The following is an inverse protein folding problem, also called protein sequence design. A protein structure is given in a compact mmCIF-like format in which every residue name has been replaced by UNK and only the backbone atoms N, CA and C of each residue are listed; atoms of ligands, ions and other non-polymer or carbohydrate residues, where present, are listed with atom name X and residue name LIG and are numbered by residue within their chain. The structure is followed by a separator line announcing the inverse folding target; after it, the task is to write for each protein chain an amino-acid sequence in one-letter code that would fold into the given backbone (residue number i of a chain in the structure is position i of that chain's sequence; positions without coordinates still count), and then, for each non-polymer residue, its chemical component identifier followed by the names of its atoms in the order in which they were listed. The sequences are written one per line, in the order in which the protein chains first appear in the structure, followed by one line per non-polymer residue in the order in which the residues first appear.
data_IF_347062497938
#
_entry.id   IF_347062497938
#
_cell.length_a   1.000
_cell.length_b   1.000
_cell.length_c   1.000
_cell.angle_alpha   90.00
_cell.angle_beta   90.00
_cell.angle_gamma   90.00
#
_symmetry.space_group_name_H-M   'P 1'
#
loop_
_entity.id
_entity.type
_entity.pdbx_description
1 polymer ?
#
# COMPACT_ATOMS: atom_id res chain seq x y z
N UNK A 1 -7.98 22.80 -52.33
CA UNK A 1 -7.06 24.04 -50.98
C UNK A 1 -7.58 23.44 -49.76
N UNK A 2 -7.35 22.01 -49.53
CA UNK A 2 -7.78 21.24 -48.29
C UNK A 2 -6.89 22.00 -47.06
N UNK A 3 -7.89 22.53 -45.62
CA UNK A 3 -7.25 22.45 -44.55
C UNK A 3 -7.43 21.58 -43.70
N UNK A 4 -5.88 21.71 -43.33
CA UNK A 4 -5.43 20.16 -42.46
C UNK A 4 -5.69 20.40 -41.09
N UNK A 5 -6.72 19.73 -40.52
CA UNK A 5 -6.76 19.64 -38.82
C UNK A 5 -5.75 19.06 -38.16
N UNK A 6 -5.60 20.14 -37.71
CA UNK A 6 -3.94 20.22 -36.76
C UNK A 6 -4.91 19.30 -35.19
N UNK A 7 -3.82 18.15 -35.53
CA UNK A 7 -4.41 17.38 -34.32
C UNK A 7 -3.81 18.06 -32.69
N UNK A 8 -4.82 18.57 -31.69
CA UNK A 8 -4.13 18.94 -30.84
C UNK A 8 -3.69 17.68 -29.53
N UNK A 9 -2.08 18.15 -29.31
CA UNK A 9 -1.93 17.23 -28.79
C UNK A 9 -1.82 17.88 -27.42
N UNK A 10 -2.59 16.68 -26.94
CA UNK A 10 -2.80 16.06 -25.61
C UNK A 10 -1.62 16.10 -24.45
N UNK A 11 -1.03 16.94 -23.89
CA UNK A 11 0.04 17.14 -22.94
C UNK A 11 -0.37 16.60 -22.47
N UNK A 12 0.21 15.41 -21.57
CA UNK A 12 0.05 14.52 -20.19
C UNK A 12 0.37 15.75 -19.26
N UNK A 13 -0.69 16.05 -18.64
CA UNK A 13 -0.33 17.16 -17.10
C UNK A 13 0.11 15.44 -16.37
N UNK A 14 1.51 16.22 -16.29
CA UNK A 14 2.19 14.89 -14.90
C UNK A 14 1.14 15.59 -13.68
N UNK A 15 1.40 14.43 -12.55
CA UNK A 15 0.94 14.84 -11.52
C UNK A 15 0.47 13.53 -11.11
N UNK A 16 -0.74 13.92 -9.73
CA UNK A 16 -1.34 12.79 -8.98
C UNK A 16 -2.88 12.94 -9.92
N UNK A 17 -3.15 11.96 -10.77
CA UNK A 17 -4.62 12.43 -11.10
C UNK A 17 -5.61 12.78 -10.00
N UNK A 18 -6.23 13.88 -10.57
CA UNK A 18 -7.69 14.50 -9.61
C UNK A 18 -8.53 13.16 -9.20
N UNK A 19 -9.13 13.35 -7.72
CA UNK A 19 -9.97 12.42 -7.17
C UNK A 19 -11.64 12.85 -8.24
N UNK A 20 -12.04 12.04 -8.62
CA UNK A 20 -13.41 11.77 -9.17
C UNK A 20 -14.38 12.47 -8.56
N UNK A 21 -14.53 12.57 -7.31
CA UNK A 21 -15.16 13.14 -6.38
C UNK A 21 -14.68 13.99 -5.35
N UNK A 22 -14.66 15.06 -5.05
CA UNK A 22 -13.64 16.21 -4.70
C UNK A 22 -14.61 16.28 -2.54
N UNK A 23 -14.08 16.30 -1.85
CA UNK A 23 -14.69 16.03 -0.70
C UNK A 23 -14.58 17.65 -0.07
N UNK A 24 -15.24 18.57 -0.61
CA UNK A 24 -15.20 19.75 -0.07
C UNK A 24 -16.71 20.62 0.70
N UNK A 25 -17.26 19.78 1.22
CA UNK A 25 -18.44 20.11 1.96
C UNK A 25 -17.41 20.42 3.81
N UNK A 26 -17.84 21.42 4.40
CA UNK A 26 -16.86 21.05 5.90
C UNK A 26 -18.55 21.02 6.77
N UNK A 27 -18.36 19.82 7.84
CA UNK A 27 -19.04 19.23 8.51
C UNK A 27 -18.11 19.79 10.32
N UNK A 28 -18.95 20.90 11.23
CA UNK A 28 -18.81 21.22 12.47
C UNK A 28 -19.00 21.14 13.26
N UNK A 29 -18.13 20.51 14.39
CA UNK A 29 -18.53 19.44 15.57
C UNK A 29 -18.15 20.41 16.75
N UNK A 30 -18.70 20.99 17.83
CA UNK A 30 -18.52 21.42 18.84
C UNK A 30 -18.86 20.41 19.94
N UNK A 31 -17.65 20.97 20.60
CA UNK A 31 -17.11 19.50 21.80
C UNK A 31 -16.72 20.27 23.10
N UNK A 32 -16.81 19.60 23.81
CA UNK A 32 -15.58 20.58 25.27
C UNK A 32 -14.40 19.62 25.50
N UNK A 33 -13.34 20.44 25.90
CA UNK A 33 -12.24 19.96 25.95
C UNK A 33 -11.63 18.44 26.50
N UNK A 34 -12.53 17.39 26.98
CA UNK A 34 -12.75 16.35 27.46
C UNK A 34 -13.21 15.28 26.31
N UNK A 35 -14.14 15.70 25.91
CA UNK A 35 -14.99 15.14 24.40
C UNK A 35 -13.86 15.35 23.46
N UNK A 36 -12.95 16.42 23.37
CA UNK A 36 -11.85 16.69 22.09
C UNK A 36 -10.72 15.63 22.27
N UNK A 37 -10.16 15.79 23.27
CA UNK A 37 -9.14 14.61 23.37
C UNK A 37 -9.40 12.92 23.43
N UNK A 38 -10.69 12.82 23.74
CA UNK A 38 -11.60 11.36 23.80
C UNK A 38 -11.79 11.25 22.03
N UNK A 39 -11.86 11.99 22.02
CA UNK A 39 -12.00 12.06 20.02
C UNK A 39 -10.55 11.62 19.62
N UNK A 40 -9.83 12.49 19.49
CA UNK A 40 -8.57 12.76 19.13
C UNK A 40 -7.68 11.37 19.78
N UNK A 41 -7.74 10.75 21.15
CA UNK A 41 -7.33 9.57 21.39
C UNK A 41 -7.90 8.32 20.72
N UNK A 42 -9.24 8.31 20.63
CA UNK A 42 -9.74 7.10 19.65
C UNK A 42 -9.48 7.17 18.16
N UNK A 43 -9.42 8.42 17.67
CA UNK A 43 -8.46 8.58 16.06
C UNK A 43 -7.61 7.78 16.36
N UNK A 44 -6.14 8.22 17.48
CA UNK A 44 -5.26 7.75 17.24
C UNK A 44 -5.60 6.33 17.58
N UNK A 45 -6.10 5.56 18.43
CA UNK A 45 -6.34 4.18 17.99
C UNK A 45 -6.51 3.32 17.25
N UNK A 46 -7.48 4.23 16.24
CA UNK A 46 -8.16 3.36 15.07
C UNK A 46 -6.92 3.86 13.43
N UNK A 47 -5.85 4.60 14.36
CA UNK A 47 -4.55 4.54 13.19
C UNK A 47 -5.23 6.15 11.74
N UNK A 48 -6.06 6.70 12.52
CA UNK A 48 -6.69 8.02 11.05
C UNK A 48 -5.99 8.75 12.06
N UNK A 49 -7.00 10.13 11.05
CA UNK A 49 -6.83 11.49 11.81
C UNK A 49 -8.30 11.37 11.82
N UNK A 50 -8.55 12.50 12.80
CA UNK A 50 -10.05 12.74 13.31
C UNK A 50 -11.07 13.27 12.60
N UNK A 51 -10.89 13.95 11.29
CA UNK A 51 -12.27 14.17 10.53
C UNK A 51 -12.28 13.12 9.55
N UNK A 52 -11.56 11.90 9.04
CA UNK A 52 -11.67 11.04 8.82
C UNK A 52 -12.24 9.63 9.51
N UNK A 53 -12.03 9.53 11.18
CA UNK A 53 -12.63 9.02 12.09
C UNK A 53 -13.99 9.63 12.18
N UNK A 54 -14.31 10.42 12.33
CA UNK A 54 -15.81 11.03 12.26
C UNK A 54 -16.43 10.90 11.23
N UNK A 55 -15.63 10.68 10.14
CA UNK A 55 -16.71 10.67 9.05
C UNK A 55 -16.74 9.61 8.41
N UNK A 56 -16.23 8.41 8.89
CA UNK A 56 -15.91 6.75 9.22
C UNK A 56 -17.01 6.21 9.95
N UNK A 57 -17.37 6.88 11.35
CA UNK A 57 -17.90 6.69 12.02
C UNK A 57 -19.18 7.09 11.99
N UNK A 58 -19.75 8.63 11.63
CA UNK A 58 -20.77 8.99 10.84
C UNK A 58 -21.37 7.78 9.93
N UNK A 59 -20.49 7.71 8.56
CA UNK A 59 -21.01 6.98 7.50
C UNK A 59 -21.11 5.58 8.07
N UNK A 60 -20.27 4.35 8.97
CA UNK A 60 -20.79 2.84 8.58
C UNK A 60 -21.11 2.57 10.42
N UNK A 61 -21.65 3.92 11.10
CA UNK A 61 -21.85 3.36 12.76
C UNK A 61 -20.65 2.99 13.84
N UNK A 62 -19.68 1.87 12.98
CA UNK A 62 -18.06 1.55 13.31
C UNK A 62 -16.89 1.94 12.04
N UNK A 63 -15.65 1.80 13.20
CA UNK A 63 -14.58 2.00 12.25
C UNK A 63 -14.13 0.52 12.50
N UNK A 64 -13.89 0.50 11.17
CA UNK A 64 -12.95 -1.02 10.83
C UNK A 64 -11.57 -0.69 10.78
N UNK A 65 -10.70 -0.94 11.62
CA UNK A 65 -9.62 -0.52 11.24
C UNK A 65 -8.70 -1.24 10.25
N UNK A 66 -8.27 -0.98 8.94
CA UNK A 66 -7.85 -1.89 8.18
C UNK A 66 -6.10 -1.84 8.47
N UNK A 67 -6.04 -2.54 9.49
CA UNK A 67 -4.27 -2.75 9.51
C UNK A 67 -4.47 -4.44 9.50
N UNK A 68 -3.46 -5.06 8.57
CA UNK A 68 -3.57 -6.49 8.56
C UNK A 68 -2.64 -6.96 10.20
N UNK A 69 -2.75 -8.32 11.07
CA UNK A 69 -2.67 -8.44 12.04
C UNK A 69 -1.11 -8.56 11.86
N UNK A 70 -0.46 -8.18 12.53
CA UNK A 70 1.45 -8.46 12.78
C UNK A 70 1.97 -9.25 12.08
N UNK A 71 1.41 -10.70 12.25
CA UNK A 71 2.06 -11.49 11.44
C UNK A 71 2.16 -11.91 9.92
N UNK A 72 0.70 -11.18 9.47
CA UNK A 72 0.83 -10.89 8.01
C UNK A 72 1.03 -9.83 7.19
N UNK A 73 1.65 -8.92 8.64
CA UNK A 73 2.89 -7.77 7.89
C UNK A 73 3.79 -8.26 7.77
N UNK A 74 4.33 -8.96 8.62
CA UNK A 74 5.61 -10.24 8.70
C UNK A 74 6.01 -10.21 7.56
N UNK A 75 4.96 -11.44 7.29
CA UNK A 75 4.69 -12.14 5.73
C UNK A 75 4.97 -11.29 4.58
N UNK A 76 4.10 -9.74 4.58
CA UNK A 76 4.10 -9.47 3.30
C UNK A 76 5.86 -8.93 3.01
N UNK A 77 5.62 -8.20 4.27
CA UNK A 77 7.31 -7.66 4.45
C UNK A 77 8.61 -8.20 3.76
N UNK A 78 8.61 -9.23 4.36
CA UNK A 78 9.11 -10.68 3.48
C UNK A 78 9.34 -11.01 2.50
N UNK A 79 7.90 -11.41 1.57
CA UNK A 79 7.88 -11.72 0.42
C UNK A 79 7.98 -10.18 -0.60
N UNK A 80 8.16 -8.99 -0.03
CA UNK A 80 8.44 -8.04 -0.83
C UNK A 80 10.00 -7.74 -0.71
N UNK A 81 10.76 -8.27 0.44
CA UNK A 81 12.29 -8.46 0.16
C UNK A 81 12.59 -9.32 -1.17
N UNK A 82 12.19 -10.55 -0.95
CA UNK A 82 12.30 -11.80 -1.68
C UNK A 82 12.00 -11.45 -3.30
N UNK A 83 11.13 -10.42 -3.67
CA UNK A 83 10.29 -10.56 -4.43
C UNK A 83 11.43 -9.44 -5.33
N UNK A 84 11.62 -8.02 -4.60
CA UNK A 84 13.03 -7.40 -4.90
C UNK A 84 14.41 -7.89 -5.25
N UNK A 85 14.65 -9.36 -4.25
CA UNK A 85 15.77 -9.56 -4.56
C UNK A 85 16.09 -10.35 -6.26
N UNK A 86 14.69 -11.12 -6.08
CA UNK A 86 14.59 -12.29 -7.58
C UNK A 86 14.57 -11.12 -8.98
N UNK A 87 13.43 -10.08 -8.55
CA UNK A 87 13.34 -8.65 -9.30
C UNK A 87 14.95 -8.21 -9.99
N UNK A 88 15.53 -8.30 -8.99
CA UNK A 88 17.27 -7.93 -9.18
C UNK A 88 17.91 -9.03 -10.28
N UNK A 89 17.73 -10.44 -9.94
CA UNK A 89 18.28 -11.46 -10.64
C UNK A 89 18.09 -11.54 -11.99
N UNK A 90 16.75 -11.26 -11.81
CA UNK A 90 15.86 -11.17 -13.39
C UNK A 90 16.42 -10.38 -14.08
N UNK A 91 16.35 -8.71 -13.78
CA UNK A 91 17.25 -8.51 -14.49
C UNK A 91 18.89 -8.04 -14.99
N UNK A 92 19.33 -8.93 -14.14
CA UNK A 92 21.06 -9.14 -14.27
C UNK A 92 20.86 -10.22 -15.41
N UNK A 93 20.38 -11.08 -15.31
CA UNK A 93 19.82 -12.34 -16.39
C UNK A 93 19.36 -11.70 -17.57
N UNK A 94 18.16 -10.54 -17.68
CA UNK A 94 17.82 -9.93 -19.10
C UNK A 94 18.91 -8.79 -19.46
N UNK A 95 19.71 -8.49 -19.06
CA UNK A 95 21.19 -7.70 -19.80
C UNK A 95 22.47 -8.91 -20.28
N UNK A 96 22.16 -9.94 -20.67
CA UNK A 96 23.20 -10.82 -20.72
C UNK A 96 24.24 -11.37 -20.08
N UNK A 97 24.05 -10.96 -18.20
CA UNK A 97 24.98 -11.05 -17.66
C UNK A 97 24.85 -12.91 -17.42
N UNK A 98 25.63 -13.83 -17.11
CA UNK A 98 26.08 -14.79 -16.71
C UNK A 98 25.56 -14.62 -15.14
N UNK A 99 24.67 -15.63 -14.74
CA UNK A 99 24.27 -15.77 -13.31
C UNK A 99 25.56 -16.59 -12.36
N UNK A 100 26.41 -15.43 -11.90
CA UNK A 100 27.07 -16.32 -10.88
C UNK A 100 27.47 -17.45 -9.39
N UNK A 101 27.68 -18.00 -9.47
CA UNK A 101 27.78 -18.37 -8.65
C UNK A 101 26.76 -18.17 -6.96
N UNK A 102 27.60 -16.71 -6.72
CA UNK A 102 26.92 -16.12 -5.84
C UNK A 102 25.25 -15.83 -6.09
N UNK A 103 25.21 -15.24 -7.16
CA UNK A 103 23.55 -14.98 -7.85
C UNK A 103 22.86 -16.29 -7.57
N UNK A 104 23.45 -17.85 -7.71
CA UNK A 104 22.95 -18.93 -7.74
C UNK A 104 22.56 -19.52 -6.25
N UNK A 105 23.41 -19.12 -5.54
CA UNK A 105 23.85 -19.34 -3.81
C UNK A 105 22.42 -18.42 -3.20
N UNK A 106 22.33 -17.08 -3.83
CA UNK A 106 20.83 -16.07 -3.38
C UNK A 106 19.70 -16.46 -4.18
N UNK A 107 19.66 -17.16 -5.19
CA UNK A 107 18.60 -18.05 -5.39
C UNK A 107 18.07 -18.61 -5.31
N UNK A 108 18.80 -19.63 -4.76
CA UNK A 108 18.51 -20.71 -3.61
C UNK A 108 17.95 -20.76 -2.31
N UNK A 109 18.74 -19.36 -1.69
CA UNK A 109 18.82 -18.95 -0.29
C UNK A 109 16.96 -18.82 -0.11
N UNK A 110 16.87 -17.72 -1.29
CA UNK A 110 15.04 -17.09 -1.35
C UNK A 110 14.45 -18.36 -1.58
N UNK A 111 14.35 -19.28 -2.40
CA UNK A 111 13.83 -20.67 -2.58
C UNK A 111 13.53 -20.89 -1.21
N UNK A 112 14.36 -21.23 -0.74
CA UNK A 112 14.53 -21.94 0.79
C UNK A 112 13.38 -21.11 1.59
N UNK A 113 13.87 -19.91 1.93
CA UNK A 113 12.72 -18.96 2.76
C UNK A 113 11.44 -18.54 2.59
N UNK A 114 11.35 -18.94 0.82
CA UNK A 114 9.49 -19.28 0.08
C UNK A 114 8.75 -20.36 0.89
N UNK A 115 9.70 -21.69 0.82
CA UNK A 115 9.27 -22.65 1.08
C UNK A 115 8.70 -22.62 3.04
N UNK A 116 9.87 -21.72 3.60
CA UNK A 116 9.26 -21.75 5.46
C UNK A 116 8.01 -20.87 5.61
N UNK A 117 8.11 -19.58 4.61
CA UNK A 117 7.24 -18.82 4.95
C UNK A 117 5.32 -19.83 4.62
N UNK A 118 5.67 -19.86 3.17
CA UNK A 118 4.41 -21.03 2.85
C UNK A 118 3.95 -21.61 4.03
N UNK A 119 5.13 -22.29 4.81
CA UNK A 119 5.23 -23.61 6.09
C UNK A 119 4.09 -22.80 7.03
N UNK A 120 4.48 -21.66 7.11
CA UNK A 120 3.99 -20.69 8.05
C UNK A 120 2.72 -20.11 7.69
N UNK A 121 2.63 -19.71 7.00
CA UNK A 121 0.99 -18.90 6.81
C UNK A 121 0.29 -20.01 6.36
N UNK A 122 0.51 -21.76 6.25
CA UNK A 122 -0.09 -22.29 6.27
C UNK A 122 -0.90 -23.30 7.77
N UNK A 123 0.42 -22.54 8.62
CA UNK A 123 0.40 -23.28 10.17
C UNK A 123 -0.30 -21.83 10.70
N UNK A 124 -0.79 -20.71 10.64
CA UNK A 124 -1.59 -19.50 10.89
C UNK A 124 -2.87 -19.38 10.36
N UNK A 125 -3.24 -20.37 8.76
CA UNK A 125 -4.63 -19.93 8.31
C UNK A 125 -5.44 -21.64 9.04
N UNK A 126 -3.91 -22.59 9.49
CA UNK A 126 -4.97 -23.80 10.12
C UNK A 126 -5.60 -23.48 11.56
#
# INVERSE_FOLDING_TARGET
MEKETQKVRVVNKGGRPKAQIKRDCQLTVMCNIIEKKMIQANARRARTNVSNYLRQVGLNGRITVKTLPKEVLQFTSTLNHMAANLNQIARKRNKGEDLNTLDRALLNQEVRGLQSIVKEVKNYLA
#
